data_IF_175551683320
#
_entry.id   IF_175551683320
#
_cell.length_a   1.000
_cell.length_b   1.000
_cell.length_c   1.000
_cell.angle_alpha   90.00
_cell.angle_beta   90.00
_cell.angle_gamma   90.00
#
_symmetry.space_group_name_H-M   'P 1'
#
loop_
_entity.id
_entity.type
_entity.pdbx_description
1 polymer ?
#
# COMPACT_ATOMS: atom_id res chain seq x y z
N UNK A 1 -18.77 6.03 -20.69
CA UNK A 1 -18.29 5.05 -20.46
C UNK A 1 -17.65 4.27 -21.64
N UNK A 2 -16.99 4.04 -21.72
CA UNK A 2 -16.36 3.16 -22.71
C UNK A 2 -15.65 2.13 -22.91
N UNK A 3 -15.69 0.45 -23.27
CA UNK A 3 -14.69 -0.52 -23.06
C UNK A 3 -13.04 -0.12 -22.82
N UNK A 4 -12.86 -0.41 -21.79
CA UNK A 4 -11.36 -0.30 -21.22
C UNK A 4 -11.29 1.18 -20.11
N UNK A 5 -12.44 1.53 -19.99
CA UNK A 5 -12.32 2.68 -18.73
C UNK A 5 -11.94 2.15 -17.05
N UNK A 6 -10.74 2.51 -16.73
CA UNK A 6 -10.46 2.22 -15.58
C UNK A 6 -11.31 3.06 -14.07
N UNK A 7 -11.75 2.87 -13.33
CA UNK A 7 -12.17 3.76 -12.50
C UNK A 7 -11.63 3.04 -11.22
N UNK A 8 -11.30 3.84 -10.25
CA UNK A 8 -10.45 3.78 -9.12
C UNK A 8 -11.11 3.82 -7.89
N UNK A 9 -11.04 3.69 -6.85
CA UNK A 9 -11.76 3.31 -5.49
C UNK A 9 -11.51 4.94 -4.73
N UNK A 10 -10.42 5.15 -5.19
CA UNK A 10 -9.69 6.40 -4.09
C UNK A 10 -8.92 5.26 -2.67
N UNK A 11 -8.05 6.20 -2.32
CA UNK A 11 -7.40 5.31 -0.87
C UNK A 11 -8.23 4.93 -0.48
N UNK A 12 -8.14 3.51 -0.02
CA UNK A 12 -9.10 2.67 1.09
C UNK A 12 -8.50 2.78 2.07
N UNK A 13 -8.92 3.39 3.28
CA UNK A 13 -8.86 3.70 4.78
C UNK A 13 -9.58 2.94 5.64
N UNK A 14 -9.47 2.07 6.35
CA UNK A 14 -10.25 1.44 7.70
C UNK A 14 -10.12 2.67 8.83
N UNK A 15 -10.67 1.87 9.66
CA UNK A 15 -10.79 3.03 11.25
C UNK A 15 -10.05 3.12 12.26
N UNK A 16 -8.73 1.94 11.72
CA UNK A 16 -7.81 1.69 12.52
C UNK A 16 -6.38 2.11 12.32
N UNK A 17 -5.48 2.50 13.04
CA UNK A 17 -4.28 3.27 12.47
C UNK A 17 -3.36 2.61 11.32
N UNK A 18 -3.74 0.99 11.75
CA UNK A 18 -2.76 0.07 10.71
C UNK A 18 -4.08 -0.62 9.67
N UNK A 19 -4.76 0.20 8.71
CA UNK A 19 -5.58 -0.06 8.53
C UNK A 19 -5.95 1.25 7.20
N UNK A 20 -4.83 2.49 7.78
CA UNK A 20 -4.41 3.53 6.69
C UNK A 20 -3.96 3.28 5.29
N UNK A 21 -4.60 3.87 4.54
CA UNK A 21 -4.11 3.41 3.15
C UNK A 21 -2.91 4.13 2.68
N UNK A 22 -2.41 5.28 2.84
CA UNK A 22 -1.14 5.44 2.27
C UNK A 22 -0.35 6.21 3.48
N UNK A 23 1.05 6.67 3.71
CA UNK A 23 1.82 6.83 4.14
C UNK A 23 1.77 8.10 4.61
N UNK A 24 1.15 8.80 4.11
CA UNK A 24 0.44 10.33 4.51
C UNK A 24 -0.20 10.14 5.96
N UNK A 25 -1.01 8.84 5.95
CA UNK A 25 -2.11 8.64 6.71
C UNK A 25 -1.34 7.85 8.10
N UNK A 26 -0.37 6.70 7.41
CA UNK A 26 0.25 5.77 8.61
C UNK A 26 1.20 6.29 9.22
N UNK A 27 1.80 7.55 8.60
CA UNK A 27 2.81 8.28 9.22
C UNK A 27 2.37 9.66 9.98
N UNK A 28 1.05 10.50 9.63
CA UNK A 28 0.44 11.69 10.28
C UNK A 28 1.33 12.69 9.58
N UNK A 29 1.69 12.69 8.43
CA UNK A 29 2.66 13.67 7.75
C UNK A 29 3.96 13.30 8.31
N UNK A 30 4.64 12.74 8.73
CA UNK A 30 5.64 12.40 8.87
C UNK A 30 5.82 12.28 10.19
N UNK A 31 4.97 13.13 11.03
CA UNK A 31 5.11 12.91 12.95
C UNK A 31 5.40 11.66 13.25
N UNK A 32 4.91 10.79 12.78
CA UNK A 32 4.96 9.31 13.23
C UNK A 32 5.46 8.43 12.24
N UNK A 33 7.03 8.03 12.73
CA UNK A 33 7.47 7.68 11.22
C UNK A 33 7.22 5.81 11.54
N UNK A 34 7.11 5.37 10.52
CA UNK A 34 6.45 3.38 10.51
C UNK A 34 8.19 2.80 10.85
N UNK A 35 7.97 2.16 11.56
CA UNK A 35 8.87 1.26 12.41
C UNK A 35 8.56 -0.23 11.32
N UNK A 36 9.44 -0.59 10.25
CA UNK A 36 9.62 -2.02 9.63
C UNK A 36 10.15 -3.41 10.40
N UNK A 37 9.80 -4.21 10.39
CA UNK A 37 10.02 -5.51 10.95
C UNK A 37 11.47 -5.64 10.91
N UNK A 38 12.26 -5.21 9.89
CA UNK A 38 13.94 -5.20 10.00
C UNK A 38 14.56 -4.10 11.12
N UNK A 39 13.63 -3.54 11.72
CA UNK A 39 14.24 -2.25 12.67
C UNK A 39 14.51 -0.97 11.68
N UNK A 40 14.33 -0.88 10.56
CA UNK A 40 14.44 0.62 9.45
C UNK A 40 13.30 0.98 9.92
N UNK A 41 13.11 2.56 9.52
CA UNK A 41 12.12 3.40 10.17
C UNK A 41 11.72 3.92 8.67
N UNK A 42 10.47 4.62 8.42
CA UNK A 42 9.81 5.18 7.06
C UNK A 42 8.74 6.57 7.18
N UNK A 43 9.33 7.32 6.58
CA UNK A 43 8.14 8.38 6.86
C UNK A 43 7.83 8.55 5.43
N UNK A 44 8.31 8.47 4.35
CA UNK A 44 7.82 8.33 2.95
C UNK A 44 8.97 7.34 2.48
N UNK A 45 8.31 6.98 0.99
CA UNK A 45 9.22 6.14 0.26
C UNK A 45 10.72 6.63 -0.15
N UNK A 46 11.36 6.13 -0.31
CA UNK A 46 13.03 6.00 -0.29
C UNK A 46 13.06 5.54 -1.74
N UNK A 47 14.37 6.08 -2.22
CA UNK A 47 14.68 5.63 -3.71
C UNK A 47 15.44 3.82 -3.20
N UNK A 48 14.82 2.94 -3.47
CA UNK A 48 15.30 1.43 -3.95
C UNK A 48 13.93 0.78 -3.13
N UNK A 49 13.02 1.43 -2.32
CA UNK A 49 11.88 0.64 -1.72
C UNK A 49 11.23 0.16 -2.44
N UNK A 50 10.35 -1.32 -2.46
CA UNK A 50 9.55 -1.96 -3.44
C UNK A 50 7.99 -1.53 -2.49
N UNK A 51 7.22 -1.38 -3.03
CA UNK A 51 5.29 -1.12 -2.77
C UNK A 51 5.11 -2.55 -3.56
N UNK A 52 4.73 -3.27 -2.14
CA UNK A 52 3.51 -4.50 -3.12
C UNK A 52 2.09 -4.35 -2.35
N UNK A 53 1.36 -4.42 -3.35
CA UNK A 53 -0.10 -4.55 -2.11
C UNK A 53 -0.60 -5.75 -3.20
N UNK A 54 -1.04 -6.78 -2.03
CA UNK A 54 -1.69 -8.08 -2.22
C UNK A 54 -3.65 -8.01 -1.73
N UNK A 55 -4.16 -8.24 -2.38
CA UNK A 55 -5.55 -8.68 -1.88
C UNK A 55 -6.36 -10.30 -2.46
N UNK A 56 -7.28 -10.04 -1.85
CA UNK A 56 -8.24 -11.49 -1.87
C UNK A 56 -9.51 -11.53 -0.85
N UNK A 57 -10.27 -12.43 -1.27
CA UNK A 57 -11.56 -12.95 -0.71
C UNK A 57 -11.17 -14.24 -0.01
N UNK A 58 -11.47 -14.47 1.36
CA UNK A 58 -11.24 -15.69 1.56
C UNK A 58 -12.53 -16.34 1.68
N UNK A 59 -12.97 -17.62 1.23
CA UNK A 59 -14.23 -18.82 1.78
C UNK A 59 -13.52 -19.54 2.34
N UNK A 60 -14.55 -20.57 2.39
CA UNK A 60 -14.51 -21.60 3.37
C UNK A 60 -13.31 -23.16 2.52
N UNK A 61 -12.29 -22.94 2.95
CA UNK A 61 -10.94 -23.66 2.41
C UNK A 61 -10.63 -23.62 1.16
N UNK A 62 -11.19 -22.11 0.59
CA UNK A 62 -10.10 -21.78 -0.50
C UNK A 62 -10.23 -20.30 -0.54
N UNK A 63 -9.47 -19.47 -1.87
CA UNK A 63 -8.79 -18.42 -1.67
C UNK A 63 -9.39 -17.80 -3.25
N UNK A 64 -9.98 -16.73 -3.33
CA UNK A 64 -9.87 -15.63 -4.77
C UNK A 64 -9.05 -14.63 -4.84
N UNK A 65 -7.55 -14.49 -4.99
CA UNK A 65 -6.88 -13.71 -5.17
C UNK A 65 -6.49 -12.54 -6.45
N UNK A 66 -6.03 -11.81 -6.33
CA UNK A 66 -5.78 -10.50 -7.43
C UNK A 66 -4.28 -10.90 -7.18
N UNK A 67 -3.69 -11.50 -7.08
CA UNK A 67 -2.03 -11.58 -7.11
C UNK A 67 -1.60 -10.74 -6.14
N UNK A 68 -0.44 -9.91 -7.10
CA UNK A 68 0.73 -9.11 -6.54
C UNK A 68 0.30 -7.66 -7.36
N UNK A 69 0.33 -6.55 -7.15
CA UNK A 69 0.90 -5.28 -7.93
C UNK A 69 2.32 -4.54 -6.89
N UNK A 70 3.15 -4.69 -7.87
CA UNK A 70 4.27 -3.67 -7.43
C UNK A 70 4.85 -3.15 -7.95
N UNK A 71 6.09 -1.98 -7.54
CA UNK A 71 6.65 -1.22 -7.79
C UNK A 71 7.65 -0.67 -7.31
N UNK A 72 9.06 -0.33 -7.74
CA UNK A 72 10.19 -0.04 -6.94
C UNK A 72 10.33 1.48 -7.47
N UNK A 73 10.83 1.97 -6.43
CA UNK A 73 11.29 3.30 -6.31
C UNK A 73 12.64 3.54 -7.14
N UNK A 74 12.97 4.30 -7.94
CA UNK A 74 14.16 4.41 -9.01
C UNK A 74 14.25 6.22 -8.19
N UNK A 75 15.80 6.35 -7.87
CA UNK A 75 15.94 7.46 -8.08
C UNK A 75 16.09 8.34 -9.41
N UNK A 76 15.17 9.99 -8.88
CA UNK A 76 15.23 10.61 -9.91
C UNK A 76 16.43 11.18 -10.84
N UNK A 77 16.07 11.67 -12.47
CA UNK A 77 17.19 12.27 -13.00
C UNK A 77 17.41 13.45 -12.86
#
# INVERSE_FOLDING_TARGET
LEPGDLLASGTISGSTEESRGCMLELTWRGANPLKLPNGETRKWLEDGDTLTITGWCQGDGYRIGFGDVGGRVVSAV
#
